data_IF_711340748112
#
_entry.id   IF_711340748112
#
_cell.length_a   1.000
_cell.length_b   1.000
_cell.length_c   1.000
_cell.angle_alpha   90.00
_cell.angle_beta   90.00
_cell.angle_gamma   90.00
#
_symmetry.space_group_name_H-M   'P 1'
#
loop_
_entity.id
_entity.type
_entity.pdbx_description
1 polymer ?
#
# COMPACT_ATOMS: atom_id res chain seq x y z
N UNK A 1 -2.01 -27.11 -5.39
CA UNK A 1 -3.17 -26.21 -4.33
C UNK A 1 -3.45 -27.05 -2.63
N UNK A 2 -3.89 -26.93 -2.14
CA UNK A 2 -3.93 -27.89 -0.83
C UNK A 2 -5.57 -28.34 -0.76
N UNK A 3 -6.35 -27.67 -1.10
CA UNK A 3 -7.81 -28.02 -1.23
C UNK A 3 -8.24 -28.10 -2.66
N UNK A 4 -7.63 -27.72 -3.69
CA UNK A 4 -8.13 -27.78 -4.96
C UNK A 4 -9.00 -26.62 -5.86
N UNK A 5 -9.20 -25.80 -4.67
CA UNK A 5 -9.11 -24.47 -4.60
C UNK A 5 -8.79 -23.19 -3.94
N UNK A 6 -9.67 -22.22 -4.38
CA UNK A 6 -8.76 -20.85 -3.41
C UNK A 6 -10.04 -20.67 -2.34
N UNK A 7 -9.84 -20.78 -1.22
CA UNK A 7 -11.20 -20.29 -0.13
C UNK A 7 -11.33 -19.04 -0.25
N UNK A 8 -10.00 -18.05 -0.62
CA UNK A 8 -10.39 -16.36 -0.84
C UNK A 8 -10.59 -16.19 -2.39
N UNK A 9 -11.65 -15.67 -2.57
CA UNK A 9 -11.77 -15.01 -4.01
C UNK A 9 -10.60 -14.43 -4.59
N UNK A 10 -10.04 -14.13 -5.90
CA UNK A 10 -9.25 -13.34 -6.47
C UNK A 10 -9.95 -11.89 -6.12
N UNK A 11 -9.68 -10.85 -5.99
CA UNK A 11 -9.42 -9.55 -5.64
C UNK A 11 -8.23 -9.31 -4.60
N UNK A 12 -7.40 -7.92 -5.23
CA UNK A 12 -6.19 -7.63 -4.67
C UNK A 12 -6.31 -6.14 -5.20
N UNK A 13 -5.54 -5.41 -3.97
CA UNK A 13 -5.28 -3.54 -4.56
C UNK A 13 -4.12 -4.00 -4.41
N UNK A 14 -3.20 -3.30 -5.21
CA UNK A 14 -1.69 -2.89 -5.77
C UNK A 14 -1.33 -1.24 -4.97
N UNK A 15 -0.43 -1.11 -4.03
CA UNK A 15 -0.21 -0.28 -3.32
C UNK A 15 0.09 0.87 -4.27
N UNK A 16 0.76 0.74 -5.32
CA UNK A 16 2.06 1.46 -6.11
C UNK A 16 0.64 2.44 -7.04
N UNK A 17 -0.12 1.51 -7.62
CA UNK A 17 -0.80 1.60 -8.44
C UNK A 17 -2.18 2.96 -7.88
N UNK A 18 -2.29 2.31 -6.25
CA UNK A 18 -2.87 3.31 -5.83
C UNK A 18 -2.03 4.85 -5.20
N UNK A 19 -1.20 4.63 -4.78
CA UNK A 19 -0.22 5.96 -4.69
C UNK A 19 -0.36 6.67 -6.00
N UNK A 20 0.08 6.28 -7.65
CA UNK A 20 0.04 6.23 -8.69
C UNK A 20 -1.44 7.24 -8.96
N UNK A 21 -2.36 7.13 -8.58
CA UNK A 21 -3.71 7.98 -8.83
C UNK A 21 -3.57 9.09 -7.58
N UNK A 22 -3.52 8.29 -6.69
CA UNK A 22 -3.11 9.75 -5.40
C UNK A 22 -2.28 10.79 -5.84
N UNK A 23 -1.07 10.80 -6.44
CA UNK A 23 0.29 11.36 -6.50
C UNK A 23 -0.02 11.89 -8.14
N UNK A 24 -1.17 11.88 -8.83
CA UNK A 24 -1.76 11.84 -10.10
C UNK A 24 0.11 12.08 -11.08
N UNK A 25 0.49 10.60 -10.93
CA UNK A 25 1.56 11.00 -11.53
C UNK A 25 1.94 9.55 -12.47
N UNK A 26 2.81 8.96 -13.60
CA UNK A 26 2.96 7.90 -14.14
C UNK A 26 3.65 7.04 -13.15
N UNK A 27 3.39 5.78 -13.21
CA UNK A 27 3.62 4.84 -12.83
C UNK A 27 4.86 4.36 -11.76
N UNK A 28 5.98 4.60 -13.32
CA UNK A 28 7.25 4.78 -12.99
C UNK A 28 8.02 5.46 -11.99
N UNK A 29 7.60 6.37 -11.58
CA UNK A 29 7.43 7.93 -10.66
C UNK A 29 7.05 7.80 -9.83
N UNK A 30 6.08 7.06 -9.29
CA UNK A 30 5.08 6.62 -8.60
C UNK A 30 5.69 5.95 -7.02
N UNK A 31 7.25 5.77 -6.82
CA UNK A 31 7.95 4.78 -6.19
C UNK A 31 8.31 5.36 -4.33
N UNK A 32 8.48 4.64 -3.77
CA UNK A 32 8.51 5.23 -2.25
C UNK A 32 9.32 6.36 -2.01
N UNK A 33 10.06 6.90 -2.68
CA UNK A 33 11.04 8.18 -2.02
C UNK A 33 10.20 8.85 -2.92
N UNK A 34 9.23 9.03 -3.40
CA UNK A 34 8.41 10.23 -4.43
C UNK A 34 6.94 10.26 -3.23
N UNK A 35 6.64 9.39 -2.75
CA UNK A 35 5.13 9.44 -1.77
C UNK A 35 5.36 10.20 -0.72
N UNK A 36 4.86 10.84 -0.03
CA UNK A 36 4.76 12.23 1.20
C UNK A 36 5.02 11.36 2.29
N UNK A 37 6.14 11.91 3.18
CA UNK A 37 6.44 11.42 4.05
C UNK A 37 5.31 11.34 5.48
N UNK A 38 4.70 11.98 5.58
CA UNK A 38 3.24 11.53 6.26
C UNK A 38 2.28 9.90 6.01
N UNK A 39 2.64 9.61 4.71
CA UNK A 39 1.89 7.95 4.74
C UNK A 39 2.90 7.61 5.33
N UNK A 40 3.97 7.35 5.61
CA UNK A 40 5.24 6.35 5.99
C UNK A 40 5.16 6.26 7.89
N UNK A 41 4.86 5.47 8.56
CA UNK A 41 5.13 5.19 10.15
C UNK A 41 6.62 4.69 10.19
N UNK A 42 7.08 5.02 11.50
CA UNK A 42 8.04 4.49 12.14
C UNK A 42 7.96 3.18 12.41
N UNK A 43 8.31 1.86 11.98
CA UNK A 43 7.95 0.51 12.26
C UNK A 43 9.80 -0.09 12.25
N UNK A 44 9.40 -1.23 12.65
CA UNK A 44 10.11 -2.20 12.50
C UNK A 44 10.62 -2.64 11.08
N UNK A 45 11.84 -2.17 10.12
CA UNK A 45 11.95 -2.98 8.91
C UNK A 45 13.05 -4.10 8.88
N UNK A 46 12.25 -5.25 9.71
CA UNK A 46 13.49 -6.44 9.87
C UNK A 46 13.69 -7.33 8.87
N UNK A 47 13.58 -7.28 7.49
CA UNK A 47 13.26 -8.21 6.27
C UNK A 47 12.74 -9.43 6.53
N UNK A 48 11.96 -9.66 7.64
CA UNK A 48 10.52 -10.62 8.27
C UNK A 48 9.56 -10.35 7.69
N UNK A 49 8.92 -11.00 6.82
CA UNK A 49 7.65 -10.89 5.81
C UNK A 49 6.82 -10.30 6.74
N UNK A 50 6.27 -10.53 8.13
CA UNK A 50 5.44 -9.88 9.14
C UNK A 50 5.48 -8.56 9.04
N UNK A 51 6.55 -8.52 9.56
CA UNK A 51 6.92 -6.95 9.77
C UNK A 51 7.22 -5.85 8.39
N UNK A 52 7.39 -6.48 7.34
CA UNK A 52 7.13 -5.24 6.21
C UNK A 52 5.50 -5.81 5.75
N UNK A 53 4.94 -6.49 5.80
CA UNK A 53 3.03 -6.51 5.40
C UNK A 53 2.82 -5.38 6.80
N UNK A 54 3.05 -5.49 7.92
CA UNK A 54 2.85 -4.57 8.88
C UNK A 54 3.22 -3.39 8.65
N UNK A 55 4.15 -3.03 7.80
CA UNK A 55 4.59 -1.86 7.56
C UNK A 55 4.15 -1.20 6.17
N UNK A 56 3.64 -2.22 5.11
CA UNK A 56 2.97 -1.61 4.19
C UNK A 56 1.84 -1.59 4.39
N UNK A 57 0.86 -2.19 5.30
CA UNK A 57 -0.22 -1.87 5.71
C UNK A 57 -0.65 -0.67 6.37
N UNK A 58 0.35 -0.08 7.23
CA UNK A 58 0.13 0.99 7.45
C UNK A 58 0.60 2.24 6.53
N UNK A 59 1.28 1.88 6.01
CA UNK A 59 1.31 2.94 4.96
C UNK A 59 -0.39 2.98 3.87
N UNK A 60 -0.92 2.10 3.58
CA UNK A 60 -2.21 1.92 2.97
C UNK A 60 -3.00 2.58 3.66
N UNK A 61 -3.24 2.32 5.17
CA UNK A 61 -4.63 2.66 5.60
C UNK A 61 -4.20 4.86 5.72
N UNK A 62 -2.68 4.94 6.00
CA UNK A 62 -2.53 6.40 5.89
C UNK A 62 -2.67 7.03 4.59
N UNK A 63 -2.60 6.32 3.40
CA UNK A 63 -2.96 6.63 1.98
C UNK A 63 -4.52 6.66 1.43
N UNK A 64 -5.66 5.73 2.41
CA UNK A 64 -6.73 5.67 2.04
C UNK A 64 -7.66 6.54 3.12
N UNK A 65 -6.97 7.14 4.27
CA UNK A 65 -7.36 8.08 4.67
C UNK A 65 -7.18 9.42 3.84
N UNK A 66 -5.69 9.85 4.11
CA UNK A 66 -5.85 11.29 2.63
C UNK A 66 -6.67 10.99 1.49
N UNK A 67 -6.91 10.02 0.92
CA UNK A 67 -7.86 9.31 -0.08
C UNK A 67 -9.27 10.50 0.08
N UNK A 68 -9.81 9.36 1.07
CA UNK A 68 -10.72 9.89 1.79
C UNK A 68 -11.29 11.69 1.98
N UNK A 69 -10.42 11.96 2.67
CA UNK A 69 -10.13 13.60 3.00
C UNK A 69 -10.09 14.68 1.85
N UNK A 70 -9.52 13.98 0.64
CA UNK A 70 -9.47 14.54 -0.11
C UNK A 70 -10.50 14.82 -1.31
N UNK A 71 -11.43 14.21 -1.13
CA UNK A 71 -13.13 13.29 -2.21
C UNK A 71 -13.82 13.76 -1.30
N UNK A 72 -13.98 14.76 -0.19
CA UNK A 72 -14.96 15.37 0.33
C UNK A 72 -14.59 16.95 0.20
#
# INVERSE_FOLDING_TARGET
KFVGESPFGHSALDIKTFAMALLKTGYRRSTKRNMPRRWFETLPHTHVALDDAIEQGALFCNMLRESRENGA
#
